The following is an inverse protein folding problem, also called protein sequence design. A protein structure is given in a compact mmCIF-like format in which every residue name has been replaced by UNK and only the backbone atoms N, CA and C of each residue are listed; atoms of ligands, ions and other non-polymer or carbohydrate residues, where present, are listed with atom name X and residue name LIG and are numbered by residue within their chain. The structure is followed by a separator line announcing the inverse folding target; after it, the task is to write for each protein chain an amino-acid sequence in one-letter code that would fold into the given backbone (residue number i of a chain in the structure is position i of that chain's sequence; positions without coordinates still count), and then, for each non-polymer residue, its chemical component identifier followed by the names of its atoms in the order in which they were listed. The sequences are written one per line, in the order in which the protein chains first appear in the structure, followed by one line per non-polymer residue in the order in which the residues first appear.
data_IF_681232255610
#
_entry.id   IF_681232255610
#
_cell.length_a   1.000
_cell.length_b   1.000
_cell.length_c   1.000
_cell.angle_alpha   90.00
_cell.angle_beta   90.00
_cell.angle_gamma   90.00
#
_symmetry.space_group_name_H-M   'P 1'
#
loop_
_entity.id
_entity.type
_entity.pdbx_description
1 polymer ?
#
# COMPACT_ATOMS: atom_id res chain seq x y z
N UNK A 1 23.16 -21.27 14.90
CA UNK A 1 22.83 -20.45 13.91
C UNK A 1 22.79 -19.14 13.93
N UNK A 2 23.59 -18.69 12.87
CA UNK A 2 23.56 -16.98 13.33
C UNK A 2 22.63 -16.26 12.44
N UNK A 3 21.93 -16.00 13.34
CA UNK A 3 20.70 -15.04 13.21
C UNK A 3 21.13 -13.84 12.43
N UNK A 4 20.82 -13.13 10.97
CA UNK A 4 21.02 -12.25 10.20
C UNK A 4 20.10 -11.04 10.44
N UNK A 5 20.13 -9.78 10.13
CA UNK A 5 19.46 -8.75 10.25
C UNK A 5 18.44 -8.72 9.08
N UNK A 6 17.70 -8.41 8.56
CA UNK A 6 16.81 -7.74 8.03
C UNK A 6 17.46 -6.87 6.33
N UNK A 7 18.33 -5.90 7.23
CA UNK A 7 19.14 -5.11 6.28
C UNK A 7 20.43 -5.39 5.95
N UNK A 8 21.03 -6.44 6.96
CA UNK A 8 22.16 -7.22 6.17
C UNK A 8 21.73 -7.93 5.01
N UNK A 9 20.68 -8.84 4.89
CA UNK A 9 20.22 -9.64 3.76
C UNK A 9 20.10 -8.68 2.80
N UNK A 10 19.13 -7.76 3.08
CA UNK A 10 18.89 -6.30 2.13
C UNK A 10 20.20 -5.88 1.28
N UNK A 11 20.88 -5.67 1.91
CA UNK A 11 22.09 -5.09 1.50
C UNK A 11 23.08 -6.10 0.50
N UNK A 12 23.21 -7.13 1.05
CA UNK A 12 23.58 -8.45 0.28
C UNK A 12 23.08 -8.94 -1.22
N UNK A 13 21.84 -9.22 -1.04
CA UNK A 13 20.84 -9.61 -1.88
C UNK A 13 20.45 -8.50 -3.33
N UNK A 14 20.08 -7.13 -2.82
CA UNK A 14 19.60 -6.06 -3.06
C UNK A 14 20.53 -5.05 -3.75
N UNK A 15 21.94 -4.68 -3.03
CA UNK A 15 22.53 -3.93 -2.80
C UNK A 15 21.88 -2.64 -1.60
N UNK A 16 22.94 -1.89 -1.26
CA UNK A 16 22.17 -0.59 -0.15
C UNK A 16 21.77 0.08 -1.15
N UNK A 17 21.50 0.87 0.00
CA UNK A 17 20.50 1.94 -0.38
C UNK A 17 21.45 2.89 -0.91
N UNK A 18 20.15 3.39 -2.53
CA UNK A 18 21.49 4.48 -3.37
C UNK A 18 21.55 3.66 -4.46
N UNK A 19 21.52 2.41 -4.62
CA UNK A 19 21.68 1.49 -6.15
C UNK A 19 20.43 1.26 -6.37
N UNK A 20 20.32 1.64 -7.93
CA UNK A 20 19.28 1.08 -9.38
C UNK A 20 18.70 0.26 -8.16
N UNK A 21 18.87 -1.01 -7.83
CA UNK A 21 18.09 -2.54 -7.91
C UNK A 21 17.35 -2.21 -6.59
N UNK A 22 17.89 -1.45 -5.65
CA UNK A 22 17.63 -0.91 -4.18
C UNK A 22 16.64 -0.68 -4.62
N UNK A 23 16.82 0.45 -4.65
CA UNK A 23 15.79 1.87 -5.15
C UNK A 23 14.59 1.41 -6.06
N UNK A 24 14.57 0.52 -6.86
CA UNK A 24 13.33 -0.10 -7.50
C UNK A 24 12.89 -1.07 -6.50
N UNK A 25 13.57 -2.02 -5.73
CA UNK A 25 12.88 -2.21 -5.08
C UNK A 25 12.20 -1.88 -3.72
N UNK A 26 12.53 -0.43 -3.28
CA UNK A 26 11.84 0.26 -2.39
C UNK A 26 10.89 1.04 -3.02
N UNK A 27 10.65 1.27 -4.17
CA UNK A 27 9.59 1.70 -5.23
C UNK A 27 8.72 1.19 -4.98
N UNK A 28 8.71 -0.22 -5.53
CA UNK A 28 7.79 -1.31 -5.17
C UNK A 28 7.58 -1.63 -4.46
N UNK A 29 8.08 -1.38 -3.26
CA UNK A 29 7.34 -1.51 -1.74
C UNK A 29 6.41 -0.69 -1.31
N UNK A 30 6.29 0.69 -2.08
CA UNK A 30 6.07 1.83 -1.24
C UNK A 30 4.53 1.93 -1.68
N UNK A 31 4.38 1.25 -2.94
CA UNK A 31 2.72 1.24 -4.03
C UNK A 31 1.93 -0.26 -3.04
N UNK A 32 3.16 -0.90 -2.21
CA UNK A 32 2.31 -2.29 -1.68
C UNK A 32 2.05 -1.65 -0.10
N UNK A 33 2.39 -0.76 0.60
CA UNK A 33 2.42 -0.47 2.04
C UNK A 33 1.47 0.71 1.47
N UNK A 34 0.72 1.12 0.98
CA UNK A 34 -0.42 2.36 0.94
C UNK A 34 -1.57 0.92 0.80
N UNK A 35 -1.62 0.24 0.13
CA UNK A 35 -2.35 -1.17 0.13
C UNK A 35 -2.54 -1.46 1.38
N UNK A 36 -1.75 -1.54 1.97
CA UNK A 36 -1.31 -2.24 3.31
C UNK A 36 -2.56 -1.01 4.51
N UNK A 37 -1.90 0.06 4.65
CA UNK A 37 -2.15 0.80 5.26
C UNK A 37 -3.65 1.29 5.28
N UNK A 38 -4.42 1.17 3.94
CA UNK A 38 -6.02 1.10 3.38
C UNK A 38 -6.45 -0.22 3.75
N UNK A 39 -5.94 -1.48 4.11
CA UNK A 39 -6.50 -2.32 4.70
C UNK A 39 -7.17 -2.27 6.12
N UNK A 40 -6.18 -1.64 6.51
CA UNK A 40 -5.83 -1.70 8.02
C UNK A 40 -6.81 -0.51 8.15
N UNK A 41 -6.92 0.81 7.89
CA UNK A 41 -7.90 1.44 8.13
C UNK A 41 -9.22 1.14 8.39
N UNK A 42 -9.36 0.30 7.30
CA UNK A 42 -10.86 -0.40 6.83
C UNK A 42 -11.27 -1.81 7.72
N UNK A 43 -10.10 -1.61 8.65
CA UNK A 43 -10.29 -2.89 9.69
C UNK A 43 -10.35 -1.94 11.14
N UNK A 44 -9.75 -1.10 11.45
CA UNK A 44 -10.43 0.09 12.23
C UNK A 44 -11.54 0.55 12.15
N UNK A 45 -12.09 0.38 11.15
CA UNK A 45 -13.29 0.62 10.65
C UNK A 45 -14.51 -0.24 10.66
N UNK A 46 -14.20 -1.30 11.45
CA UNK A 46 -15.20 -2.73 11.56
C UNK A 46 -15.85 -2.67 10.02
N UNK A 47 -15.44 -2.50 8.75
CA UNK A 47 -15.75 -2.74 7.42
C UNK A 47 -15.30 -3.90 6.82
N UNK A 48 -15.85 -4.71 6.25
CA UNK A 48 -15.93 -5.88 5.39
C UNK A 48 -15.06 -5.52 4.32
N UNK A 49 -14.31 -5.85 2.90
CA UNK A 49 -14.24 -5.50 1.56
C UNK A 49 -15.40 -5.21 0.54
N UNK A 50 -16.38 -6.38 1.00
CA UNK A 50 -17.15 -6.21 0.43
C UNK A 50 -18.02 -4.85 0.28
N UNK A 51 -18.30 -4.62 1.78
CA UNK A 51 -19.00 -3.01 2.18
C UNK A 51 -17.76 -1.86 1.55
N UNK A 52 -16.85 -1.93 1.70
CA UNK A 52 -16.14 -0.61 1.86
C UNK A 52 -16.12 -0.70 -0.43
N UNK A 53 -16.14 -1.90 -0.94
CA UNK A 53 -16.68 -2.08 -2.36
C UNK A 53 -18.22 -1.15 -2.74
N UNK A 54 -18.79 -1.66 -1.81
CA UNK A 54 -20.11 -0.73 -2.23
C UNK A 54 -20.16 0.80 -2.02
N UNK A 55 -19.61 1.29 -1.07
CA UNK A 55 -19.64 2.54 -1.12
C UNK A 55 -19.15 3.08 -1.86
N UNK A 56 -18.31 2.42 -2.37
CA UNK A 56 -17.37 3.36 -3.71
C UNK A 56 -17.59 2.84 -4.96
N UNK A 57 -18.76 1.84 -5.05
CA UNK A 57 -19.29 1.48 -6.50
C UNK A 57 -17.98 1.13 -7.49
N UNK A 58 -17.46 -0.34 -6.67
CA UNK A 58 -16.49 -1.45 -7.07
C UNK A 58 -17.00 -2.69 -6.25
N UNK A 59 -16.04 -3.64 -7.13
CA UNK A 59 -16.46 -4.83 -7.16
C UNK A 59 -15.58 -5.56 -5.68
N UNK A 60 -16.00 -6.50 -4.95
CA UNK A 60 -15.04 -6.62 -3.97
C UNK A 60 -13.53 -7.23 -4.76
N UNK A 61 -13.65 -7.62 -5.25
CA UNK A 61 -12.27 -8.42 -6.32
C UNK A 61 -11.22 -7.32 -6.47
N UNK A 62 -11.86 -6.17 -6.32
CA UNK A 62 -11.06 -4.74 -6.93
C UNK A 62 -10.76 -4.52 -5.51
N UNK A 63 -11.14 -4.54 -4.39
CA UNK A 63 -10.83 -3.58 -3.32
C UNK A 63 -9.53 -4.77 -2.40
N UNK A 64 -10.11 -6.03 -2.82
CA UNK A 64 -8.66 -6.92 -2.41
C UNK A 64 -7.59 -6.83 -3.15
N UNK A 65 -7.46 -6.46 -4.41
CA UNK A 65 -6.33 -6.86 -5.55
C UNK A 65 -5.75 -4.95 -4.81
N UNK A 66 -6.45 -3.94 -4.35
CA UNK A 66 -6.20 -2.84 -3.63
C UNK A 66 -4.94 -3.11 -2.67
N UNK A 67 -5.51 -3.86 -1.73
CA UNK A 67 -5.41 -3.97 -0.54
C UNK A 67 -4.39 -5.07 -0.59
N UNK A 68 -3.93 -6.18 -1.41
CA UNK A 68 -2.69 -7.39 -1.38
C UNK A 68 -1.84 -7.12 -2.48
N UNK A 69 -2.33 -6.64 -3.58
CA UNK A 69 -1.41 -7.32 -4.49
C UNK A 69 -0.45 -5.95 -4.98
N UNK A 70 -0.50 -4.91 -3.75
CA UNK A 70 0.71 -3.70 -4.48
C UNK A 70 0.33 -3.06 -5.76
N UNK A 71 -1.09 -3.32 -6.53
CA UNK A 71 -1.23 -2.82 -7.76
C UNK A 71 -0.79 -1.54 -7.49
N UNK A 72 -0.77 -1.03 -8.77
CA UNK A 72 -0.78 0.73 -9.02
C UNK A 72 -1.87 1.22 -9.02
N UNK A 73 -2.54 2.02 -7.75
CA UNK A 73 -3.21 3.18 -6.96
C UNK A 73 -3.18 4.07 -8.33
N UNK A 74 -4.32 4.53 -8.65
CA UNK A 74 -4.96 5.62 -9.39
C UNK A 74 -4.53 6.63 -7.99
N UNK A 75 -4.23 8.13 -7.95
CA UNK A 75 -4.77 8.76 -7.15
C UNK A 75 -6.52 9.18 -6.79
N UNK A 76 -7.27 9.08 -8.15
CA UNK A 76 -8.65 9.21 -7.78
C UNK A 76 -9.01 8.13 -6.68
N UNK A 77 -8.88 6.75 -6.88
CA UNK A 77 -9.05 5.38 -6.46
C UNK A 77 -8.64 6.02 -4.70
N UNK A 78 -7.88 6.14 -4.39
CA UNK A 78 -6.89 6.61 -3.39
C UNK A 78 -8.23 7.78 -2.66
N UNK A 79 -8.48 8.80 -2.94
CA UNK A 79 -9.47 9.58 -2.79
C UNK A 79 -11.07 8.67 -2.78
N UNK A 80 -11.60 7.97 -3.60
CA UNK A 80 -12.42 7.41 -3.49
C UNK A 80 -12.55 6.14 -2.08
N UNK A 81 -11.23 5.73 -1.75
CA UNK A 81 -11.50 4.89 -0.65
C UNK A 81 -11.49 5.64 0.38
N UNK A 82 -10.49 6.60 0.42
CA UNK A 82 -9.94 7.36 1.70
C UNK A 82 -11.31 7.88 2.10
N UNK A 83 -11.89 8.91 1.08
CA UNK A 83 -12.70 10.06 1.47
C UNK A 83 -14.66 9.55 1.64
N UNK A 84 -14.27 8.75 0.48
CA UNK A 84 -16.24 8.33 0.18
C UNK A 84 -16.09 6.46 1.18
N UNK A 85 -15.29 6.30 0.79
CA UNK A 85 -15.13 4.64 1.47
C UNK A 85 -15.02 4.96 3.03
N UNK A 86 -13.90 5.35 3.41
CA UNK A 86 -13.34 5.30 4.68
C UNK A 86 -13.82 6.45 5.23
N UNK A 87 -14.40 7.57 4.77
CA UNK A 87 -14.59 9.13 5.55
C UNK A 87 -13.04 10.33 6.37
N UNK A 88 -12.16 9.31 5.61
CA UNK A 88 -10.82 10.30 6.14
C UNK A 88 -10.37 11.64 4.79
N UNK A 89 -9.66 12.26 5.04
CA UNK A 89 -9.09 13.00 4.16
C UNK A 89 -7.76 12.20 3.48
N UNK A 90 -7.07 12.43 2.56
CA UNK A 90 -5.70 12.61 2.29
C UNK A 90 -5.05 13.62 1.55
N UNK A 91 -4.07 13.86 2.65
CA UNK A 91 -3.02 14.51 2.65
C UNK A 91 -1.84 14.12 1.20
N UNK A 92 -1.30 15.05 0.17
CA UNK A 92 -0.05 14.41 -0.37
C UNK A 92 0.82 15.89 0.16
N UNK A 93 2.13 15.50 0.42
CA UNK A 93 3.17 16.33 0.33
C UNK A 93 4.52 15.83 -0.63
N UNK A 94 4.36 16.79 -1.50
CA UNK A 94 5.69 16.87 -2.54
C UNK A 94 7.24 17.26 -2.08
N UNK A 95 8.64 16.61 -1.72
CA UNK A 95 9.25 17.07 -1.29
C UNK A 95 10.79 17.12 -2.41
N UNK A 96 11.16 18.01 -2.92
CA UNK A 96 11.94 18.17 -4.12
C UNK A 96 13.66 18.08 -3.47
#
# INVERSE_FOLDING_TARGET
MSTRSWKDIKDEVYGIKGTLRRDELEREFESFKIGLLLKKAREEKHMTQDQLAQIIDKKRTYISRVENDGSNITLKTLFDIVEKGLGGKVKIYIEL
#
